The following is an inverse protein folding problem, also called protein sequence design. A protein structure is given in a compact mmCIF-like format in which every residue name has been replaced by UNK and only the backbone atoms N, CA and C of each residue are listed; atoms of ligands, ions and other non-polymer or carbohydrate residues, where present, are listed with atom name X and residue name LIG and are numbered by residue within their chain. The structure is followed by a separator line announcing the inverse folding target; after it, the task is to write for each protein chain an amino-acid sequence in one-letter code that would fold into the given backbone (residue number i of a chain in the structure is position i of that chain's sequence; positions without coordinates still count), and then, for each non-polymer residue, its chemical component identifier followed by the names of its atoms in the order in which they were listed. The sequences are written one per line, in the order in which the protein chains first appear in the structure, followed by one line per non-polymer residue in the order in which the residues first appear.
data_IF_447199123999
#
_entry.id   IF_447199123999
#
_cell.length_a   1.000
_cell.length_b   1.000
_cell.length_c   1.000
_cell.angle_alpha   90.00
_cell.angle_beta   90.00
_cell.angle_gamma   90.00
#
_symmetry.space_group_name_H-M   'P 1'
#
loop_
_entity.id
_entity.type
_entity.pdbx_description
1 polymer ?
#
# COMPACT_ATOMS: atom_id res chain seq x y z
N UNK A 1 -8.36 -23.19 12.30
CA UNK A 1 -7.77 -24.19 11.66
C UNK A 1 -6.63 -24.65 12.78
N UNK A 2 -5.81 -25.73 12.82
CA UNK A 2 -4.51 -25.72 13.59
C UNK A 2 -3.39 -25.18 13.17
N UNK A 3 -2.83 -24.17 13.89
CA UNK A 3 -1.67 -23.17 13.00
C UNK A 3 -0.71 -24.31 12.93
N UNK A 4 -0.71 -25.49 13.59
CA UNK A 4 0.68 -25.88 13.44
C UNK A 4 1.02 -26.98 11.89
N UNK A 5 0.16 -27.28 12.09
CA UNK A 5 -1.04 -27.82 10.47
C UNK A 5 -0.57 -26.93 9.21
N UNK A 6 -0.80 -26.02 9.34
CA UNK A 6 -0.63 -24.76 8.49
C UNK A 6 0.79 -24.11 8.31
N UNK A 7 1.44 -24.22 9.61
CA UNK A 7 3.05 -23.76 9.39
C UNK A 7 3.77 -24.96 8.27
N UNK A 8 3.08 -26.41 8.95
CA UNK A 8 3.78 -27.09 7.74
C UNK A 8 3.47 -27.70 6.21
N UNK A 9 1.95 -27.08 6.21
CA UNK A 9 1.72 -26.68 4.69
C UNK A 9 2.31 -26.11 4.23
N UNK A 10 2.53 -24.65 4.83
CA UNK A 10 3.32 -23.18 3.73
C UNK A 10 4.75 -23.68 3.20
N UNK A 11 5.18 -24.37 4.52
CA UNK A 11 6.86 -24.97 4.32
C UNK A 11 6.81 -25.88 3.27
N UNK A 12 6.01 -26.81 2.70
CA UNK A 12 5.47 -27.66 2.00
C UNK A 12 5.41 -27.08 0.14
N UNK A 13 5.07 -25.76 0.46
CA UNK A 13 4.73 -24.89 -0.66
C UNK A 13 6.14 -24.28 -1.58
N UNK A 14 5.69 -23.85 -2.91
CA UNK A 14 6.96 -23.19 -3.90
C UNK A 14 6.41 -22.43 -3.32
N UNK A 15 7.93 -21.13 -3.54
CA UNK A 15 8.06 -19.91 -3.04
C UNK A 15 7.23 -19.12 -4.21
N UNK A 16 7.00 -19.29 -5.19
CA UNK A 16 5.71 -19.16 -6.47
C UNK A 16 4.53 -18.45 -5.67
N UNK A 17 4.25 -20.07 -5.10
CA UNK A 17 2.87 -20.58 -4.65
C UNK A 17 2.88 -19.79 -3.37
N UNK A 18 3.86 -19.71 -2.40
CA UNK A 18 4.09 -18.85 -0.99
C UNK A 18 3.50 -16.90 -1.79
N UNK A 19 4.10 -16.62 -2.55
CA UNK A 19 4.01 -15.47 -3.06
C UNK A 19 2.70 -14.90 -3.54
N UNK A 20 2.42 -15.83 -4.05
CA UNK A 20 0.88 -15.95 -5.08
C UNK A 20 -0.41 -15.56 -3.47
N UNK A 21 0.06 -16.30 -2.37
CA UNK A 21 -0.83 -16.37 -1.32
C UNK A 21 -0.53 -15.37 -0.41
N UNK A 22 0.55 -14.49 -0.20
CA UNK A 22 1.17 -13.40 0.53
C UNK A 22 0.34 -11.84 -0.67
N UNK A 23 0.25 -12.05 -1.30
CA UNK A 23 0.12 -10.84 -2.73
C UNK A 23 -1.89 -11.28 -2.13
N UNK A 24 -2.52 -12.46 -2.05
CA UNK A 24 -3.74 -12.40 -2.13
C UNK A 24 -4.05 -12.25 -0.86
N UNK A 25 -3.65 -12.28 0.43
CA UNK A 25 -3.81 -12.37 1.76
C UNK A 25 -3.59 -10.43 2.58
N UNK A 26 -2.53 -9.74 1.41
CA UNK A 26 -2.50 -8.32 1.35
C UNK A 26 -3.49 -7.62 0.93
N UNK A 27 -3.65 -7.92 -0.09
CA UNK A 27 -4.86 -7.34 -0.51
C UNK A 27 -5.97 -7.04 0.12
N UNK A 28 -6.10 -8.22 0.35
CA UNK A 28 -7.46 -8.65 1.20
C UNK A 28 -7.66 -7.73 2.84
N UNK A 29 -6.51 -7.67 3.54
CA UNK A 29 -6.03 -7.02 4.93
C UNK A 29 -6.20 -5.47 4.47
N UNK A 30 -5.89 -5.31 3.18
CA UNK A 30 -5.66 -3.69 3.01
C UNK A 30 -6.87 -3.15 2.51
N UNK A 31 -8.03 -3.95 1.38
CA UNK A 31 -9.32 -4.03 1.69
C UNK A 31 -10.04 -3.64 2.62
N UNK A 32 -9.69 -4.58 4.00
CA UNK A 32 -10.72 -4.39 4.75
C UNK A 32 -10.45 -3.45 5.98
N UNK A 33 -8.99 -3.06 5.66
CA UNK A 33 -8.33 -1.77 6.49
C UNK A 33 -9.56 0.14 6.22
N UNK A 34 -9.04 -0.64 4.65
CA UNK A 34 -9.90 0.66 4.22
C UNK A 34 -11.43 0.60 4.51
N UNK A 35 -12.27 -0.61 4.75
CA UNK A 35 -13.34 -0.46 4.77
C UNK A 35 -13.85 0.16 6.03
N UNK A 36 -13.12 -0.65 7.26
CA UNK A 36 -13.50 -0.44 8.52
C UNK A 36 -13.35 1.59 8.81
N UNK A 37 -12.11 1.74 8.15
CA UNK A 37 -11.89 2.97 8.36
C UNK A 37 -12.40 4.44 6.86
N UNK A 38 -12.74 3.77 5.99
CA UNK A 38 -13.08 4.91 5.43
C UNK A 38 -14.30 5.57 5.75
N UNK A 39 -15.37 5.17 6.28
CA UNK A 39 -16.57 6.01 6.82
C UNK A 39 -16.07 6.46 7.70
N UNK A 40 -15.29 6.80 8.10
CA UNK A 40 -14.52 7.83 9.12
C UNK A 40 -14.30 9.58 8.47
N UNK A 41 -13.88 9.10 6.94
CA UNK A 41 -13.34 9.84 6.03
C UNK A 41 -14.16 10.04 4.60
N UNK A 42 -15.27 11.29 5.10
CA UNK A 42 -16.26 11.43 3.75
C UNK A 42 -15.77 12.82 3.11
N UNK A 43 -14.45 13.00 2.73
CA UNK A 43 -13.57 13.97 1.63
C UNK A 43 -12.81 13.11 0.49
N UNK A 44 -12.88 13.84 -0.31
CA UNK A 44 -12.28 13.55 -1.83
C UNK A 44 -10.85 13.26 -1.30
N UNK A 45 -10.32 11.82 -1.66
CA UNK A 45 -9.28 11.71 -1.93
C UNK A 45 -8.15 11.17 -2.99
N UNK A 46 -7.08 11.62 -3.14
CA UNK A 46 -6.09 11.76 -4.54
C UNK A 46 -5.30 10.82 -4.65
N UNK A 47 -4.71 9.95 -3.24
CA UNK A 47 -3.98 8.99 -3.22
C UNK A 47 -4.40 7.97 -2.33
N UNK A 48 -3.98 6.40 -2.32
CA UNK A 48 -3.78 5.53 -1.47
C UNK A 48 -2.30 5.74 -1.21
N UNK A 49 -1.39 5.85 -0.33
CA UNK A 49 -0.11 5.21 -0.60
C UNK A 49 0.44 4.04 0.78
N UNK A 50 0.88 3.21 -0.03
CA UNK A 50 1.19 1.81 0.76
C UNK A 50 2.73 1.72 0.92
N UNK A 51 2.75 2.01 1.99
CA UNK A 51 4.35 2.57 2.71
C UNK A 51 5.07 1.40 3.33
N UNK A 52 5.92 0.79 2.82
CA UNK A 52 7.03 -0.33 3.07
C UNK A 52 8.24 -0.07 3.79
N UNK A 53 8.83 -0.49 4.90
CA UNK A 53 9.88 -0.70 4.86
C UNK A 53 10.75 -1.08 3.66
N UNK A 54 12.87 -1.01 4.50
CA UNK A 54 13.57 -2.24 3.68
C UNK A 54 13.98 -3.41 4.40
N UNK A 55 14.45 -4.23 3.59
CA UNK A 55 15.58 -5.16 4.24
C UNK A 55 14.28 -6.42 4.75
N UNK A 56 14.27 -7.48 6.17
CA UNK A 56 14.13 -8.36 6.74
C UNK A 56 12.50 -7.19 7.16
N UNK A 57 12.48 -6.37 7.30
CA UNK A 57 10.88 -6.47 7.19
C UNK A 57 9.47 -6.42 6.33
N UNK A 58 9.88 -6.56 5.11
CA UNK A 58 9.01 -6.86 3.81
C UNK A 58 7.52 -6.82 4.05
N UNK A 59 7.38 -7.67 4.61
CA UNK A 59 5.77 -8.42 4.89
C UNK A 59 5.32 -8.10 6.41
N UNK A 60 4.86 -7.51 7.29
CA UNK A 60 3.24 -7.61 6.93
C UNK A 60 2.70 -6.15 6.13
N UNK A 61 1.06 -6.35 6.04
CA UNK A 61 0.91 -5.53 4.90
C UNK A 61 1.49 -3.84 5.35
N UNK A 62 1.74 -3.36 4.05
CA UNK A 62 2.57 -2.12 3.93
C UNK A 62 1.13 -0.80 5.14
N UNK A 63 2.19 0.27 5.83
CA UNK A 63 1.77 1.36 6.35
C UNK A 63 0.71 1.86 5.22
N UNK A 64 -0.70 2.12 5.91
CA UNK A 64 -1.98 2.72 4.67
C UNK A 64 -1.81 4.50 5.27
N UNK A 65 -1.81 5.19 4.11
CA UNK A 65 -1.66 6.56 4.52
C UNK A 65 -3.12 7.22 3.19
N UNK A 66 -4.47 7.61 3.72
CA UNK A 66 -5.40 7.84 2.29
C UNK A 66 -5.13 9.41 2.17
N UNK A 67 -4.34 9.79 1.46
CA UNK A 67 -4.23 10.88 1.16
C UNK A 67 -5.36 12.02 0.84
N UNK A 68 -5.57 13.36 1.37
CA UNK A 68 -6.93 13.97 1.14
C UNK A 68 -6.84 15.36 0.32
N UNK A 69 -7.64 15.62 -0.68
CA UNK A 69 -7.45 16.40 -1.68
C UNK A 69 -7.09 18.20 -1.00
N UNK A 70 -7.92 18.50 0.13
CA UNK A 70 -7.98 19.52 1.04
C UNK A 70 -6.46 19.93 1.17
N UNK A 71 -5.42 18.81 1.84
CA UNK A 71 -3.91 18.97 1.80
C UNK A 71 -3.05 19.19 0.27
N UNK A 72 -3.58 18.19 -0.38
CA UNK A 72 -2.95 18.54 -1.71
C UNK A 72 -3.38 20.08 -2.27
N UNK A 73 -5.06 19.88 -1.74
CA UNK A 73 -4.58 21.85 -2.42
C UNK A 73 -3.82 22.72 -1.22
N UNK A 74 -4.00 22.86 -0.56
CA UNK A 74 -3.00 23.58 0.50
C UNK A 74 -1.60 23.63 -0.06
N UNK A 75 -1.06 22.68 -0.29
CA UNK A 75 0.37 22.44 -0.43
C UNK A 75 0.61 22.79 -2.14
N UNK A 76 -0.17 22.64 -2.86
CA UNK A 76 -0.01 23.08 -4.70
C UNK A 76 0.87 24.07 -5.23
N UNK A 77 0.57 25.30 -3.91
CA UNK A 77 1.28 26.31 -4.12
C UNK A 77 2.29 26.88 -3.35
N UNK A 78 2.51 26.32 -2.21
CA UNK A 78 3.59 26.60 -1.21
C UNK A 78 5.07 25.22 -1.80
N UNK A 79 4.36 24.02 -1.31
CA UNK A 79 5.73 22.78 -1.06
C UNK A 79 4.81 21.97 -1.98
N UNK A 80 5.42 21.61 -3.35
CA UNK A 80 4.99 20.49 -4.29
C UNK A 80 5.46 18.51 -3.59
N UNK A 81 6.61 18.89 -2.66
CA UNK A 81 7.76 17.92 -2.25
C UNK A 81 6.70 17.01 -1.24
N UNK A 82 5.87 18.05 -0.34
CA UNK A 82 5.45 17.64 0.95
C UNK A 82 3.80 17.11 0.21
N UNK A 83 3.19 17.10 -0.53
CA UNK A 83 2.05 16.00 -1.24
C UNK A 83 2.64 15.10 -1.13
N UNK A 84 3.65 14.33 -1.62
CA UNK A 84 4.02 13.01 -1.92
C UNK A 84 4.96 12.31 -0.51
N UNK A 85 5.01 13.27 0.26
CA UNK A 85 5.77 12.94 1.58
C UNK A 85 4.86 12.19 2.80
N UNK A 86 4.50 11.31 3.03
CA UNK A 86 3.85 10.65 3.91
C UNK A 86 4.40 11.08 5.25
N UNK A 87 5.84 11.51 5.47
CA UNK A 87 6.42 11.30 7.08
C UNK A 87 5.69 13.21 7.46
N UNK A 88 5.23 13.89 6.47
CA UNK A 88 4.79 15.19 6.78
C UNK A 88 3.09 15.17 7.11
N UNK A 89 2.40 14.02 6.94
CA UNK A 89 0.91 13.65 6.69
C UNK A 89 1.09 13.56 8.34
N UNK A 90 1.52 13.23 9.36
CA UNK A 90 1.31 12.94 10.88
C UNK A 90 1.00 14.50 11.25
N UNK A 91 1.53 15.41 11.15
CA UNK A 91 1.34 16.84 11.57
C UNK A 91 0.40 17.34 11.05
N UNK A 92 -0.58 16.72 10.32
CA UNK A 92 -2.10 17.18 9.98
C UNK A 92 -3.14 16.73 9.98
N UNK A 93 -3.79 17.30 11.37
CA UNK A 93 -4.67 16.78 11.88
C UNK A 93 -4.72 14.98 12.33
N UNK A 94 -3.66 14.68 13.45
CA UNK A 94 -3.26 13.62 13.80
C UNK A 94 -4.38 12.51 13.90
N UNK A 95 -3.80 11.31 12.83
CA UNK A 95 -4.50 10.35 12.45
C UNK A 95 -5.94 10.22 11.27
N UNK A 96 -6.13 11.59 10.79
CA UNK A 96 -6.97 11.95 9.87
C UNK A 96 -6.51 11.13 8.45
N UNK A 97 -5.27 10.55 8.44
CA UNK A 97 -5.18 10.23 7.11
C UNK A 97 -4.01 8.56 7.19
N UNK A 98 -4.03 8.08 8.43
CA UNK A 98 -3.87 7.03 8.78
C UNK A 98 -5.14 6.07 8.54
N UNK A 99 -4.15 4.58 7.92
CA UNK A 99 -5.29 3.32 8.35
C UNK A 99 -4.22 2.94 9.65
N UNK A 100 -5.10 2.50 10.31
CA UNK A 100 -4.89 1.31 11.15
C UNK A 100 -5.16 -0.15 10.61
N UNK A 101 -4.68 -1.30 10.42
CA UNK A 101 -5.27 -2.52 10.40
C UNK A 101 -5.59 -2.64 11.45
N UNK A 102 -7.28 -3.68 11.32
CA UNK A 102 -7.72 -4.46 12.72
C UNK A 102 -6.51 -5.31 12.82
N UNK A 103 -6.67 -6.40 14.72
CA UNK A 103 -5.44 -7.18 14.33
C UNK A 103 -5.46 -8.43 13.26
N UNK A 104 -4.36 -8.70 12.40
CA UNK A 104 -4.04 -9.50 11.90
C UNK A 104 -4.30 -11.25 11.80
N UNK A 105 -4.95 -12.01 11.44
CA UNK A 105 -5.42 -13.55 12.06
C UNK A 105 -3.79 -14.12 11.91
N UNK A 106 -3.47 -15.24 12.81
CA UNK A 106 -2.72 -15.83 12.68
C UNK A 106 -2.47 -16.49 11.54
N UNK A 107 -3.18 -17.16 10.98
CA UNK A 107 -2.57 -17.11 9.54
C UNK A 107 -2.10 -16.40 8.88
N UNK A 108 -2.46 -15.34 9.06
CA UNK A 108 -1.90 -14.17 7.98
C UNK A 108 -0.73 -13.74 8.68
N UNK A 109 -0.44 -13.39 9.98
CA UNK A 109 0.39 -13.25 10.38
C UNK A 109 1.96 -14.59 9.62
N UNK A 110 1.84 -15.87 10.58
CA UNK A 110 2.20 -17.32 9.75
C UNK A 110 2.79 -17.09 8.76
N UNK A 111 1.57 -16.83 7.64
CA UNK A 111 1.80 -16.53 6.18
C UNK A 111 2.69 -15.37 5.90
N UNK A 112 2.85 -14.04 6.19
CA UNK A 112 4.18 -13.03 5.96
C UNK A 112 5.16 -13.78 6.61
N UNK A 113 5.00 -14.23 7.73
CA UNK A 113 6.56 -14.45 8.38
C UNK A 113 6.97 -15.69 7.59
N UNK A 114 6.26 -16.65 6.57
CA UNK A 114 6.48 -17.57 5.48
C UNK A 114 7.58 -16.87 4.36
N UNK A 115 6.60 -16.01 4.13
CA UNK A 115 7.07 -15.28 2.99
C UNK A 115 8.51 -14.46 3.16
N UNK A 116 8.48 -13.59 4.24
CA UNK A 116 9.56 -12.97 4.69
C UNK A 116 10.65 -14.03 4.69
N UNK A 117 10.83 -15.20 5.35
CA UNK A 117 12.25 -16.23 5.25
C UNK A 117 12.30 -16.54 4.25
N UNK A 118 11.26 -16.77 3.08
CA UNK A 118 11.94 -17.43 1.59
C UNK A 118 12.18 -16.41 0.84
N UNK A 119 11.87 -15.16 1.30
CA UNK A 119 12.83 -13.93 0.05
C UNK A 119 13.88 -13.61 1.07
N UNK A 120 14.32 -13.57 2.22
CA UNK A 120 15.22 -13.07 3.03
C UNK A 120 16.79 -14.22 2.59
N UNK A 121 15.78 -15.71 2.12
CA UNK A 121 17.00 -16.94 2.34
C UNK A 121 17.45 -16.71 0.71
N UNK A 122 16.28 -16.10 -0.27
CA UNK A 122 17.16 -16.12 -1.66
C UNK A 122 17.56 -15.23 -2.35
N UNK A 123 18.05 -14.29 -1.24
CA UNK A 123 18.34 -12.56 -1.21
C UNK A 123 17.41 -11.85 -2.62
N UNK A 124 16.49 -12.29 -2.71
CA UNK A 124 15.77 -11.63 -3.61
C UNK A 124 14.80 -10.46 -3.52
N UNK A 125 15.41 -9.12 -3.02
CA UNK A 125 14.94 -7.61 -3.42
C UNK A 125 13.88 -7.77 -4.88
N UNK A 126 14.00 -8.60 -6.33
CA UNK A 126 13.48 -8.00 -7.11
C UNK A 126 12.09 -8.74 -7.16
N UNK A 127 12.01 -9.94 -6.08
CA UNK A 127 10.55 -10.78 -6.18
C UNK A 127 9.48 -9.91 -5.25
N UNK A 128 10.38 -9.27 -4.32
CA UNK A 128 9.75 -8.37 -2.91
C UNK A 128 9.14 -6.83 -3.80
N UNK A 129 9.81 -6.49 -4.91
CA UNK A 129 9.59 -5.09 -4.75
C UNK A 129 8.32 -5.86 -6.55
N UNK A 130 8.75 -6.84 -6.68
CA UNK A 130 7.09 -7.02 -8.04
C UNK A 130 6.14 -7.63 -7.58
N UNK A 131 6.23 -8.30 -6.07
CA UNK A 131 5.24 -8.66 -5.11
C UNK A 131 4.23 -7.24 -4.59
N UNK A 132 5.17 -5.99 -4.22
CA UNK A 132 4.01 -4.83 -3.63
C UNK A 132 3.81 -4.50 -4.69
N UNK A 133 4.63 -4.23 -6.01
CA UNK A 133 3.80 -3.72 -7.28
C UNK A 133 2.56 -4.69 -7.95
N UNK A 134 2.36 -5.68 -7.81
CA UNK A 134 1.16 -6.29 -8.03
C UNK A 134 0.43 -6.49 -6.59
N UNK A 135 0.58 -6.10 -5.85
CA UNK A 135 -0.63 -5.96 -4.51
C UNK A 135 -1.05 -4.42 -4.75
N UNK A 136 -0.15 -3.33 -5.43
CA UNK A 136 -0.70 -2.14 -5.60
C UNK A 136 -1.64 -2.00 -6.53
N UNK A 137 -1.73 -2.92 -7.88
CA UNK A 137 -2.46 -3.20 -9.24
C UNK A 137 -3.60 -3.41 -8.30
N UNK A 138 -3.93 -4.53 -8.06
CA UNK A 138 -4.69 -5.39 -7.33
C UNK A 138 -5.39 -4.56 -6.47
N UNK A 139 -5.07 -3.70 -5.71
CA UNK A 139 -5.59 -2.90 -4.50
C UNK A 139 -6.06 -1.78 -5.32
N UNK A 140 -5.45 -0.80 -5.94
CA UNK A 140 -6.32 0.22 -7.30
C UNK A 140 -7.69 -0.45 -8.07
N UNK A 141 -7.49 -1.79 -8.86
CA UNK A 141 -8.44 -2.71 -9.36
C UNK A 141 -9.53 -2.78 -8.05
N UNK A 142 -9.64 -2.68 -6.99
CA UNK A 142 -10.63 -3.63 -6.20
C UNK A 142 -10.81 -1.75 -5.78
N UNK A 143 -10.39 -0.95 -5.66
CA UNK A 143 -11.02 0.57 -5.20
C UNK A 143 -11.75 1.01 -6.11
N UNK A 144 -10.81 1.17 -7.45
CA UNK A 144 -11.83 2.10 -8.68
C UNK A 144 -13.04 1.35 -8.80
N UNK A 145 -13.19 -0.18 -8.83
CA UNK A 145 -14.61 -0.67 -9.17
C UNK A 145 -15.54 -0.71 -8.00
N UNK A 146 -14.97 -0.93 -6.24
CA UNK A 146 -15.61 -0.66 -5.75
C UNK A 146 -16.01 0.50 -4.63
N UNK A 147 -15.45 1.96 -5.19
CA UNK A 147 -15.36 2.93 -4.46
C UNK A 147 -16.35 3.44 -3.41
N UNK A 148 -17.44 3.14 -3.94
CA UNK A 148 -18.88 3.57 -3.83
C UNK A 148 -18.89 2.43 -2.19
N UNK A 149 -18.88 1.28 -2.31
CA UNK A 149 -19.14 0.49 -1.32
C UNK A 149 -18.22 0.54 -0.56
N UNK A 150 -17.04 0.78 -0.71
CA UNK A 150 -16.03 1.49 0.48
C UNK A 150 -15.65 2.56 1.07
N UNK A 151 -16.95 3.41 0.60
CA UNK A 151 -17.62 4.82 1.42
C UNK A 151 -16.17 5.91 0.93
N UNK A 152 -15.36 5.63 -0.33
CA UNK A 152 -14.46 5.92 -0.77
C UNK A 152 -15.17 7.06 -1.73
N UNK A 153 -14.73 8.60 -1.97
CA UNK A 153 -14.47 9.64 -2.27
C UNK A 153 -13.06 10.00 -3.26
N UNK A 154 -13.05 9.24 -4.29
CA UNK A 154 -11.63 9.53 -5.42
C UNK A 154 -11.67 10.48 -5.98
N UNK A 155 -10.84 11.45 -6.45
CA UNK A 155 -10.43 12.86 -7.36
C UNK A 155 -10.81 11.89 -8.58
N UNK A 156 -10.48 12.65 -9.95
CA UNK A 156 -10.20 11.81 -11.43
C UNK A 156 -8.80 10.98 -11.59
N UNK A 157 -7.63 11.80 -10.50
CA UNK A 157 -6.83 11.52 -10.80
C UNK A 157 -6.06 10.45 -9.58
N UNK A 158 -6.92 10.16 -8.84
CA UNK A 158 -6.63 9.20 -7.80
C UNK A 158 -5.64 7.98 -8.05
N UNK A 159 -5.09 7.55 -6.97
CA UNK A 159 -3.55 7.19 -7.75
C UNK A 159 -3.62 5.93 -6.62
N UNK A 160 -3.14 4.85 -6.45
CA UNK A 160 -2.71 4.14 -5.29
C UNK A 160 -1.10 4.05 -5.73
N UNK A 161 -0.05 4.18 -4.66
CA UNK A 161 1.08 4.16 -4.78
C UNK A 161 1.70 3.28 -3.36
N UNK A 162 2.18 2.23 -3.99
CA UNK A 162 3.17 1.42 -2.62
C UNK A 162 4.42 2.24 -2.81
N UNK A 163 5.07 2.61 -1.89
CA UNK A 163 6.33 3.36 -1.63
C UNK A 163 7.54 2.82 -0.76
N UNK A 164 8.71 2.87 -0.77
CA UNK A 164 9.37 3.09 0.16
C UNK A 164 9.03 3.94 1.07
N UNK A 165 9.63 3.80 2.60
CA UNK A 165 9.74 5.13 2.93
C UNK A 165 10.51 5.96 3.47
N UNK A 166 11.73 6.03 2.66
CA UNK A 166 12.44 7.02 1.97
C UNK A 166 11.72 7.65 0.82
N UNK A 167 10.68 6.90 0.00
CA UNK A 167 10.42 8.02 -0.79
C UNK A 167 11.03 7.23 -2.23
N UNK A 168 12.44 6.64 -2.17
CA UNK A 168 12.99 6.56 -3.53
C UNK A 168 12.57 5.87 -4.82
N UNK A 169 11.39 5.18 -4.67
CA UNK A 169 10.93 3.99 -5.56
C UNK A 169 9.74 4.70 -5.77
N UNK A 170 8.91 6.11 -5.43
CA UNK A 170 7.22 6.31 -5.82
C UNK A 170 7.47 6.61 -7.10
N UNK A 171 8.31 7.58 -8.11
CA UNK A 171 8.23 8.29 -9.71
C UNK A 171 8.06 6.35 -10.68
N UNK A 172 8.56 5.39 -9.79
CA UNK A 172 8.85 4.03 -10.33
C UNK A 172 7.37 3.30 -10.63
N UNK A 173 7.19 3.15 -9.06
CA UNK A 173 5.87 2.58 -8.84
C UNK A 173 4.65 3.36 -9.44
N UNK A 174 4.45 4.33 -9.35
CA UNK A 174 3.39 5.14 -9.78
C UNK A 174 2.80 5.38 -11.20
N UNK A 175 4.48 5.90 -11.69
CA UNK A 175 4.14 5.03 -13.02
C UNK A 175 3.51 3.71 -13.62
N UNK A 176 4.30 2.24 -13.13
CA UNK A 176 3.77 1.09 -13.54
C UNK A 176 2.44 0.74 -12.95
N UNK A 177 1.62 1.74 -11.77
CA UNK A 177 0.28 1.49 -11.28
C UNK A 177 -0.54 2.13 -12.15
N UNK A 178 -0.25 3.66 -12.23
CA UNK A 178 -0.89 4.57 -12.68
C UNK A 178 -0.75 4.77 -13.78
N UNK A 179 -0.35 4.54 -15.28
CA UNK A 179 0.67 5.30 -16.09
C UNK A 179 -0.33 6.79 -16.90
N UNK A 180 -1.81 6.87 -16.83
CA UNK A 180 -2.82 7.27 -17.38
C UNK A 180 -2.62 8.68 -16.13
N UNK A 181 -2.83 8.27 -15.47
CA UNK A 181 -2.51 9.79 -13.86
C UNK A 181 -0.92 9.95 -13.85
N UNK A 182 -0.15 9.16 -14.20
CA UNK A 182 1.39 9.58 -13.68
C UNK A 182 1.26 10.82 -14.98
N UNK A 183 0.90 10.73 -15.90
CA UNK A 183 0.98 11.74 -17.29
C UNK A 183 0.49 13.07 -16.62
N UNK A 184 -1.17 13.02 -16.03
CA UNK A 184 -1.50 14.50 -15.28
C UNK A 184 -0.77 14.97 -14.32
N UNK A 185 0.15 13.90 -13.52
CA UNK A 185 0.42 14.34 -12.44
C UNK A 185 2.28 15.12 -12.52
N UNK A 186 2.40 14.77 -14.20
CA UNK A 186 4.04 14.78 -14.09
C UNK A 186 4.35 16.62 -13.61
N UNK A 187 3.93 17.34 -13.19
CA UNK A 187 4.13 18.89 -13.44
C UNK A 187 4.21 18.94 -11.69
N UNK A 188 3.65 18.22 -10.61
CA UNK A 188 3.68 18.09 -9.51
C UNK A 188 4.39 16.57 -8.70
N UNK A 189 4.31 16.03 -9.40
CA UNK A 189 5.68 14.93 -8.41
C UNK A 189 6.59 15.74 -8.14
N UNK A 190 7.58 15.20 -7.12
CA UNK A 190 8.58 15.81 -6.46
C UNK A 190 10.11 15.56 -7.04
N UNK A 191 10.87 16.41 -6.91
CA UNK A 191 11.93 15.91 -7.26
C UNK A 191 13.09 15.10 -7.00
N UNK A 192 12.84 14.36 -6.05
CA UNK A 192 12.89 13.05 -5.61
C UNK A 192 11.80 12.36 -5.95
N UNK A 193 12.93 10.52 -5.71
CA UNK A 193 12.47 9.79 -6.26
C UNK A 193 12.40 9.15 -7.52
#
# INVERSE_FOLDING_TARGET
MDINLYKKELKALSLEKINDLAEEKAVEEIIKAIKVNALKHNKPVYALFLVYGSGDEAMPPPMLYLARESYRQERLQDDLDSIWNTNEFEGYEVGDMWFDYEELSEEALELFDCYNQEISDQDSDVLFYECIVNIGKRVKTVIESESGHLGLKLTPDFVVVPMHYEGYDLKKNLKAINPEQFKMLENILPKWG
#
